data_IF_831018961675
#
_entry.id   IF_831018961675
#
_cell.length_a   1.000
_cell.length_b   1.000
_cell.length_c   1.000
_cell.angle_alpha   90.00
_cell.angle_beta   90.00
_cell.angle_gamma   90.00
#
_symmetry.space_group_name_H-M   'P 1'
#
loop_
_entity.id
_entity.type
_entity.pdbx_description
1 polymer ?
#
# COMPACT_ATOMS: atom_id res chain seq x y z
N UNK A 1 -7.23 -11.82 -51.93
CA UNK A 1 -6.16 -11.33 -50.50
C UNK A 1 -6.90 -9.48 -50.04
N UNK A 2 -7.08 -8.89 -51.23
CA UNK A 2 -7.29 -7.02 -50.58
C UNK A 2 -8.25 -7.31 -49.25
N UNK A 3 -9.44 -8.02 -49.32
CA UNK A 3 -10.21 -8.22 -48.35
C UNK A 3 -10.70 -8.99 -47.03
N UNK A 4 -9.64 -9.63 -47.19
CA UNK A 4 -8.74 -10.55 -46.20
C UNK A 4 -7.95 -9.74 -45.60
N UNK A 5 -7.15 -8.67 -45.85
CA UNK A 5 -6.41 -7.74 -44.97
C UNK A 5 -7.05 -6.83 -44.59
N UNK A 6 -8.02 -6.29 -45.37
CA UNK A 6 -8.73 -5.76 -44.59
C UNK A 6 -9.83 -5.95 -43.32
N UNK A 7 -9.84 -7.48 -43.47
CA UNK A 7 -10.87 -7.76 -42.67
C UNK A 7 -10.09 -8.09 -41.36
N UNK A 8 -8.76 -8.24 -41.28
CA UNK A 8 -7.53 -8.63 -40.30
C UNK A 8 -6.95 -7.27 -39.81
N UNK A 9 -6.83 -6.15 -40.40
CA UNK A 9 -6.54 -5.16 -40.16
C UNK A 9 -7.77 -4.22 -39.37
N UNK A 10 -8.96 -4.40 -39.18
CA UNK A 10 -10.06 -4.30 -38.84
C UNK A 10 -10.24 -5.15 -37.28
N UNK A 11 -10.03 -6.39 -37.74
CA UNK A 11 -10.02 -7.18 -36.82
C UNK A 11 -8.95 -6.50 -35.30
N UNK A 12 -7.39 -6.29 -35.97
CA UNK A 12 -6.51 -5.77 -34.82
C UNK A 12 -6.70 -4.71 -34.12
N UNK A 13 -7.36 -3.73 -34.48
CA UNK A 13 -8.13 -2.33 -34.43
C UNK A 13 -9.05 -2.27 -33.30
N UNK A 14 -9.79 -3.61 -33.71
CA UNK A 14 -10.81 -3.94 -32.26
C UNK A 14 -10.47 -4.87 -31.07
N UNK A 15 -9.13 -5.44 -31.38
CA UNK A 15 -8.17 -5.94 -29.84
C UNK A 15 -7.84 -4.38 -29.24
N UNK A 16 -7.67 -3.63 -29.87
CA UNK A 16 -6.60 -2.25 -29.16
C UNK A 16 -7.73 -1.96 -28.48
N UNK A 17 -8.74 -1.82 -28.40
CA UNK A 17 -10.12 -1.06 -27.19
C UNK A 17 -10.11 -2.17 -26.65
N UNK A 18 -9.59 -3.04 -26.00
CA UNK A 18 -9.49 -3.66 -24.91
C UNK A 18 -8.91 -2.68 -24.25
N UNK A 19 -9.85 -1.63 -23.33
CA UNK A 19 -9.27 -0.94 -22.46
C UNK A 19 -9.24 -1.85 -21.46
N UNK A 20 -7.86 -2.15 -20.92
CA UNK A 20 -7.98 -2.26 -19.05
C UNK A 20 -8.13 -1.95 -18.47
N UNK A 21 -9.58 -1.68 -18.31
CA UNK A 21 -10.20 -1.02 -17.38
C UNK A 21 -9.34 -1.12 -15.63
N UNK A 22 -8.16 -1.27 -15.62
CA UNK A 22 -7.60 -1.18 -14.65
C UNK A 22 -8.48 -0.43 -13.23
N UNK A 23 -9.67 -0.88 -12.67
CA UNK A 23 -10.61 -0.35 -12.30
C UNK A 23 -9.62 0.68 -10.69
N UNK A 24 -9.75 1.20 -10.66
CA UNK A 24 -9.57 2.23 -9.17
C UNK A 24 -10.61 1.11 -8.44
N UNK A 25 -9.90 0.96 -7.22
CA UNK A 25 -10.49 -0.13 -6.34
C UNK A 25 -11.37 0.84 -5.71
N UNK A 26 -12.67 0.45 -5.74
CA UNK A 26 -13.55 1.29 -5.14
C UNK A 26 -13.71 0.67 -3.38
N UNK A 27 -13.94 2.02 -2.83
CA UNK A 27 -14.29 1.92 -1.51
C UNK A 27 -15.72 2.01 -1.32
N UNK A 28 -16.55 0.76 0.04
CA UNK A 28 -17.80 1.01 0.49
C UNK A 28 -18.03 2.02 0.73
N UNK A 29 -17.18 3.31 1.34
CA UNK A 29 -17.13 4.62 1.57
C UNK A 29 -16.45 5.95 0.64
N UNK A 30 -16.39 5.65 -0.11
CA UNK A 30 -16.08 6.13 -1.40
C UNK A 30 -16.35 8.01 -0.81
N UNK A 31 -17.20 7.93 -0.80
CA UNK A 31 -18.32 9.44 -0.67
C UNK A 31 -17.27 10.02 0.43
N UNK A 32 -16.93 9.69 1.65
CA UNK A 32 -16.25 10.45 2.40
C UNK A 32 -14.67 10.68 2.24
N UNK A 33 -14.19 10.22 1.07
CA UNK A 33 -12.75 10.41 0.46
C UNK A 33 -12.79 11.99 0.03
N UNK A 34 -12.36 12.61 0.94
CA UNK A 34 -12.28 14.33 0.32
C UNK A 34 -11.18 13.99 -1.09
N UNK A 35 -10.04 13.31 -1.03
CA UNK A 35 -8.85 12.72 -2.21
C UNK A 35 -9.14 11.93 -2.47
N UNK A 36 -10.32 11.73 -3.22
CA UNK A 36 -10.77 10.02 -4.10
C UNK A 36 -9.65 10.29 -5.08
N UNK A 37 -9.49 10.51 -6.02
CA UNK A 37 -8.04 10.49 -6.77
C UNK A 37 -6.65 9.85 -6.81
N UNK A 38 -6.65 11.04 -5.42
CA UNK A 38 -5.09 10.42 -4.77
C UNK A 38 -5.11 9.19 -4.41
N UNK A 39 -6.36 8.53 -3.41
CA UNK A 39 -6.62 7.67 -2.95
C UNK A 39 -6.46 6.60 -4.21
N UNK A 40 -7.40 6.61 -4.98
CA UNK A 40 -7.44 5.53 -6.37
C UNK A 40 -5.88 5.26 -6.30
N UNK A 41 -5.30 6.31 -7.00
CA UNK A 41 -3.67 6.26 -7.39
C UNK A 41 -2.81 5.28 -6.29
N UNK A 42 -3.03 5.54 -5.34
CA UNK A 42 -2.14 4.93 -4.25
C UNK A 42 -2.66 3.45 -3.83
N UNK A 43 -4.18 3.35 -4.18
CA UNK A 43 -4.70 1.87 -4.12
C UNK A 43 -4.03 1.20 -5.16
N UNK A 44 -4.49 1.43 -6.60
CA UNK A 44 -4.42 0.89 -7.52
C UNK A 44 -2.83 0.08 -7.74
N UNK A 45 -1.65 0.99 -7.28
CA UNK A 45 0.01 0.96 -6.88
C UNK A 45 -0.19 -0.05 -5.75
N UNK A 46 -1.05 -0.15 -4.94
CA UNK A 46 -0.80 -0.93 -3.82
C UNK A 46 -0.10 -0.53 -2.59
N UNK A 47 -0.07 0.77 -2.59
CA UNK A 47 0.83 1.18 -1.63
C UNK A 47 -0.50 1.31 -0.29
N UNK A 48 -1.75 1.22 -0.66
CA UNK A 48 -2.49 1.18 0.36
C UNK A 48 -3.58 -0.15 -0.01
N UNK A 49 -4.23 -0.86 0.73
CA UNK A 49 -5.37 -1.70 0.54
C UNK A 49 -6.57 -1.09 0.87
N UNK A 50 -6.97 -0.86 1.56
CA UNK A 50 -7.99 -0.60 2.82
C UNK A 50 -8.07 -2.28 3.46
N UNK A 51 -9.52 -1.90 4.18
CA UNK A 51 -10.04 -2.84 4.96
C UNK A 51 -10.24 -3.82 4.85
N UNK A 52 -10.30 -4.91 5.61
CA UNK A 52 -11.01 -6.16 5.32
C UNK A 52 -12.61 -5.90 4.42
N UNK A 53 -13.21 -5.24 5.16
CA UNK A 53 -14.83 -4.88 5.27
C UNK A 53 -14.94 -4.31 3.61
N UNK A 54 -13.64 -3.54 3.17
CA UNK A 54 -13.67 -3.35 1.39
C UNK A 54 -14.03 -1.57 1.74
N UNK A 55 -13.94 -1.19 3.34
CA UNK A 55 -13.66 0.60 3.18
C UNK A 55 -12.03 1.12 3.41
N UNK A 56 -12.26 2.15 3.20
CA UNK A 56 -10.79 3.31 3.00
C UNK A 56 -10.72 3.82 4.68
N UNK A 57 -11.91 3.97 5.38
CA UNK A 57 -11.44 4.63 6.55
C UNK A 57 -10.54 5.97 6.56
N UNK A 58 -11.39 7.21 5.71
CA UNK A 58 -10.76 8.02 5.79
C UNK A 58 -10.49 9.04 7.28
N UNK A 59 -11.29 9.20 8.02
CA UNK A 59 -10.95 9.30 9.65
C UNK A 59 -10.72 8.28 10.45
N UNK A 60 -9.97 7.43 10.25
CA UNK A 60 -9.00 6.56 11.23
C UNK A 60 -7.39 7.27 11.09
N UNK A 61 -7.10 7.46 12.39
CA UNK A 61 -5.60 7.80 12.60
C UNK A 61 -5.02 6.91 11.84
N UNK A 62 -3.62 7.07 11.11
CA UNK A 62 -2.87 6.54 10.64
C UNK A 62 -1.80 6.26 11.97
N UNK A 63 -1.67 4.38 12.01
CA UNK A 63 -0.68 4.12 13.27
C UNK A 63 0.79 3.94 12.72
N UNK A 64 1.67 3.93 13.21
CA UNK A 64 3.12 4.16 13.15
C UNK A 64 3.62 2.61 12.68
N UNK A 65 2.31 1.33 12.76
CA UNK A 65 2.88 -0.17 12.37
C UNK A 65 2.60 0.09 10.87
N UNK A 66 1.25 0.93 10.59
CA UNK A 66 1.01 0.85 9.33
C UNK A 66 1.42 2.29 8.29
N UNK A 67 2.24 2.90 9.33
CA UNK A 67 3.09 3.81 8.48
C UNK A 67 4.11 3.49 7.67
N UNK A 68 5.04 2.51 8.66
CA UNK A 68 6.44 1.59 8.27
C UNK A 68 5.89 0.71 7.05
N UNK A 69 4.37 0.00 6.60
CA UNK A 69 4.36 -0.78 5.87
C UNK A 69 3.55 0.00 4.17
N UNK A 70 3.59 1.37 4.62
CA UNK A 70 3.44 1.93 3.82
C UNK A 70 4.40 2.86 2.92
N UNK A 71 5.43 3.35 3.95
CA UNK A 71 7.05 3.44 3.41
C UNK A 71 7.39 2.44 2.59
N UNK A 72 7.85 1.33 3.41
CA UNK A 72 8.13 0.15 2.40
C UNK A 72 7.30 -0.15 1.36
N UNK A 73 6.38 -0.09 0.99
CA UNK A 73 5.31 -0.61 -0.08
C UNK A 73 5.86 0.61 -1.20
N UNK A 74 6.27 1.94 -0.59
CA UNK A 74 6.58 3.45 -2.08
C UNK A 74 7.77 3.17 -2.01
N UNK A 75 8.99 2.41 -1.04
CA UNK A 75 10.21 2.65 -1.54
C UNK A 75 10.46 1.05 -2.21
N UNK A 76 10.19 0.40 -1.83
CA UNK A 76 10.40 -1.32 -2.48
C UNK A 76 9.47 -2.11 -3.46
N UNK A 77 8.38 -1.19 -3.83
CA UNK A 77 7.30 -1.88 -4.24
C UNK A 77 6.24 -3.34 -3.47
N UNK A 78 5.14 -3.24 -3.81
CA UNK A 78 4.40 -4.04 -2.27
C UNK A 78 4.70 -5.56 -2.49
N UNK A 79 5.20 -5.98 -3.61
CA UNK A 79 5.13 -6.92 -3.85
C UNK A 79 6.52 -7.94 -2.83
N UNK A 80 8.02 -6.49 -3.07
CA UNK A 80 8.95 -6.98 -2.49
C UNK A 80 8.75 -6.77 -0.92
N UNK A 81 7.87 -5.73 -0.71
CA UNK A 81 7.78 -5.43 0.97
C UNK A 81 6.86 -6.11 1.15
N UNK A 82 6.14 -7.12 0.91
CA UNK A 82 5.42 -8.18 1.75
C UNK A 82 6.55 -9.78 1.79
N UNK A 83 7.50 -9.64 1.69
CA UNK A 83 8.59 -10.21 1.95
C UNK A 83 9.32 -10.34 3.06
N UNK A 84 9.08 -8.36 3.58
CA UNK A 84 9.84 -8.38 4.57
C UNK A 84 9.60 -9.15 5.63
N UNK A 85 10.47 -9.74 6.66
CA UNK A 85 10.34 -10.52 7.77
C UNK A 85 11.02 -10.17 8.94
N UNK A 86 11.20 -10.31 10.14
CA UNK A 86 12.06 -10.06 11.09
C UNK A 86 12.37 -11.28 11.96
N UNK A 87 13.97 -11.79 11.78
CA UNK A 87 14.16 -12.82 12.11
C UNK A 87 14.22 -12.65 13.62
N UNK A 88 14.12 -11.59 14.27
CA UNK A 88 14.71 -11.41 15.83
C UNK A 88 13.25 -10.09 15.99
N UNK A 89 13.39 -9.91 17.29
CA UNK A 89 12.04 -8.60 17.66
C UNK A 89 12.96 -7.12 17.66
N UNK A 90 12.37 -6.30 16.79
CA UNK A 90 12.94 -5.15 16.49
C UNK A 90 12.79 -4.11 17.46
N UNK A 91 12.25 -3.95 18.33
CA UNK A 91 11.69 -3.76 19.59
C UNK A 91 11.14 -4.36 20.66
N UNK A 92 11.35 -4.21 22.04
CA UNK A 92 10.85 -5.11 22.97
C UNK A 92 9.22 -5.01 23.04
N UNK A 93 8.13 -4.49 22.23
CA UNK A 93 7.05 -4.48 21.99
C UNK A 93 6.42 -4.72 20.72
N UNK A 94 7.55 -5.20 19.92
CA UNK A 94 7.25 -5.39 18.44
C UNK A 94 7.81 -6.91 18.01
N UNK A 95 7.06 -8.06 18.95
CA UNK A 95 7.64 -9.43 18.93
C UNK A 95 7.55 -9.98 16.67
N UNK A 96 8.40 -10.90 16.89
CA UNK A 96 8.52 -11.68 15.63
C UNK A 96 7.00 -11.78 14.54
N UNK A 97 5.99 -11.99 15.78
CA UNK A 97 4.57 -12.56 14.77
C UNK A 97 4.29 -11.31 15.06
N UNK A 98 4.05 -10.06 15.23
CA UNK A 98 3.54 -8.38 15.09
C UNK A 98 3.34 -8.36 13.20
N UNK A 99 2.47 -8.25 12.87
CA UNK A 99 2.21 -8.09 11.70
C UNK A 99 2.94 -7.28 10.74
N UNK A 100 3.51 -6.37 11.48
CA UNK A 100 4.41 -5.21 11.14
C UNK A 100 5.36 -5.28 10.85
N UNK A 101 6.64 -6.07 11.99
CA UNK A 101 7.27 -6.91 12.48
C UNK A 101 8.41 -6.28 11.44
N UNK A 102 8.42 -6.99 10.25
CA UNK A 102 9.42 -7.31 8.99
C UNK A 102 9.62 -5.68 8.67
N UNK A 103 8.03 -4.69 8.28
CA UNK A 103 8.58 -3.14 7.68
C UNK A 103 9.09 -3.01 8.96
N UNK A 104 8.78 -2.81 10.44
CA UNK A 104 9.78 -2.01 11.20
C UNK A 104 10.94 -2.07 11.50
N UNK A 105 11.42 -3.40 11.19
CA UNK A 105 12.78 -4.02 10.95
C UNK A 105 13.53 -3.29 10.04
N UNK A 106 12.57 -2.94 8.80
CA UNK A 106 13.38 -2.77 7.43
C UNK A 106 13.63 -1.17 7.76
N UNK A 107 12.91 -0.29 7.98
CA UNK A 107 12.34 1.11 8.38
C UNK A 107 13.41 1.26 9.80
N UNK A 108 13.82 0.74 10.99
CA UNK A 108 14.55 1.32 11.63
C UNK A 108 16.10 0.82 11.14
N UNK A 109 15.96 -0.28 10.54
CA UNK A 109 18.11 -0.87 9.97
C UNK A 109 17.94 0.72 8.48
N UNK A 110 17.05 0.71 7.96
CA UNK A 110 17.27 2.04 7.01
C UNK A 110 17.41 3.37 7.22
N UNK A 111 16.95 3.58 8.96
CA UNK A 111 17.14 4.96 9.86
C UNK A 111 16.11 5.69 9.14
N UNK A 112 14.72 5.35 8.52
CA UNK A 112 13.58 5.91 8.22
C UNK A 112 12.54 6.57 9.46
N UNK A 113 12.62 5.24 10.24
CA UNK A 113 11.60 5.52 11.31
C UNK A 113 12.23 5.26 12.68
N UNK A 114 12.49 5.69 14.10
CA UNK A 114 13.24 5.43 15.02
C UNK A 114 12.04 4.95 16.43
N UNK A 115 12.45 4.23 17.19
CA UNK A 115 11.69 3.81 18.01
C UNK A 115 12.01 5.21 19.34
N UNK A 116 11.17 4.33 20.59
CA UNK A 116 11.49 5.80 21.35
C UNK A 116 12.22 5.44 22.68
N UNK A 117 13.14 6.27 23.37
CA UNK A 117 14.52 5.70 23.78
C UNK A 117 14.32 5.10 25.11
N UNK A 118 12.79 4.24 25.58
CA UNK A 118 12.54 3.75 26.27
C UNK A 118 12.74 2.00 25.70
N UNK A 119 13.21 2.15 24.67
CA UNK A 119 13.35 1.01 23.47
C UNK A 119 12.00 0.31 22.63
N UNK A 120 10.85 0.91 23.18
CA UNK A 120 9.41 0.92 22.27
C UNK A 120 9.81 1.39 20.70
N UNK A 121 8.50 0.96 20.17
CA UNK A 121 8.03 1.41 18.93
C UNK A 121 6.65 1.72 19.11
N UNK A 122 5.92 0.70 19.67
CA UNK A 122 5.03 1.48 19.85
C UNK A 122 3.92 1.55 18.65
N UNK A 123 3.86 0.26 17.71
CA UNK A 123 3.05 -0.01 16.48
C UNK A 123 1.83 0.51 16.52
N UNK A 124 1.04 0.44 17.20
CA UNK A 124 -0.54 0.57 17.28
C UNK A 124 -0.54 2.28 17.68
N UNK A 125 0.83 2.49 18.26
CA UNK A 125 0.21 4.22 18.50
C UNK A 125 0.10 5.06 17.28
N UNK A 126 -0.40 6.17 17.14
CA UNK A 126 -0.98 7.28 16.10
C UNK A 126 0.15 7.95 15.90
N UNK A 127 0.71 7.75 14.73
CA UNK A 127 1.26 8.76 14.16
C UNK A 127 1.04 10.46 13.87
N UNK A 128 1.74 11.12 14.87
CA UNK A 128 0.73 12.71 14.46
C UNK A 128 1.64 13.00 13.21
N UNK A 129 1.50 14.47 12.89
CA UNK A 129 2.51 15.04 11.55
C UNK A 129 3.40 15.85 11.73
N UNK A 130 3.85 15.60 12.97
CA UNK A 130 5.15 16.38 13.13
C UNK A 130 6.09 14.49 13.12
N UNK A 131 5.47 13.80 13.31
CA UNK A 131 6.13 12.27 13.72
C UNK A 131 6.48 11.67 12.21
N UNK A 132 6.41 12.65 10.63
CA UNK A 132 6.18 12.41 9.71
C UNK A 132 7.16 12.49 8.51
#
# INVERSE_FOLDING_TARGET
>A
MKKFLSLVLALTMMMSLVTINAGAKEFTDDEELNYKEAVDVISEISVVDGYEDGSFKPQNTLTRGAAAKIICNLILGPTTAAELHADTAPYKDVPVSNTFSGYIAYCAKEGIISGYADGSFRPAGTLTGYAF
#
